data_IF_866338094739
#
_entry.id   IF_866338094739
#
_cell.length_a   1.000
_cell.length_b   1.000
_cell.length_c   1.000
_cell.angle_alpha   90.00
_cell.angle_beta   90.00
_cell.angle_gamma   90.00
#
_symmetry.space_group_name_H-M   'P 1'
#
loop_
_entity.id
_entity.type
_entity.pdbx_description
1 polymer ?
#
# COMPACT_ATOMS: atom_id res chain seq x y z
N UNK A 1 -5.16 20.12 -29.73
CA UNK A 1 -6.10 18.89 -28.64
C UNK A 1 -4.79 18.38 -27.24
N UNK A 2 -4.56 19.26 -26.28
CA UNK A 2 -3.75 18.28 -25.50
C UNK A 2 -4.34 17.60 -24.44
N UNK A 3 -3.73 16.67 -24.55
CA UNK A 3 -3.54 16.02 -23.12
C UNK A 3 -4.49 16.10 -21.90
N UNK A 4 -5.76 15.41 -21.69
CA UNK A 4 -6.15 15.53 -20.08
C UNK A 4 -5.18 14.70 -19.65
N UNK A 5 -4.43 15.40 -18.63
CA UNK A 5 -4.11 14.52 -17.34
C UNK A 5 -5.15 13.83 -16.49
N UNK A 6 -5.65 12.84 -17.13
CA UNK A 6 -6.94 11.67 -15.97
C UNK A 6 -6.49 11.66 -14.67
N UNK A 7 -7.06 12.61 -14.08
CA UNK A 7 -6.48 12.54 -12.30
C UNK A 7 -7.03 12.00 -11.79
N UNK A 8 -6.74 9.94 -12.54
CA UNK A 8 -6.83 9.11 -12.09
C UNK A 8 -5.61 9.52 -10.83
N UNK A 9 -6.16 8.48 -9.32
CA UNK A 9 -5.07 8.57 -8.84
C UNK A 9 -5.86 7.85 -7.67
N UNK A 10 -4.87 7.13 -6.58
CA UNK A 10 -5.63 6.85 -5.18
C UNK A 10 -5.58 8.33 -4.39
N UNK A 11 -6.13 8.25 -3.42
CA UNK A 11 -6.63 9.50 -3.03
C UNK A 11 -6.39 8.66 -1.33
N UNK A 12 -7.11 8.20 -0.99
CA UNK A 12 -7.03 7.46 0.19
C UNK A 12 -6.57 6.01 0.39
N UNK A 13 -6.37 5.15 1.13
CA UNK A 13 -6.18 3.62 1.33
C UNK A 13 -6.71 3.83 2.81
N UNK A 14 -7.76 3.23 3.33
CA UNK A 14 -8.13 2.12 4.32
C UNK A 14 -8.31 0.97 4.56
N UNK A 15 -7.95 0.88 6.37
CA UNK A 15 -7.40 -0.86 6.16
C UNK A 15 -8.86 -0.81 7.00
N UNK A 16 -9.71 -1.83 6.46
CA UNK A 16 -11.02 -2.45 6.30
C UNK A 16 -10.69 -3.62 7.88
N UNK A 17 -9.58 -4.60 7.42
CA UNK A 17 -8.43 -5.41 8.82
C UNK A 17 -7.37 -4.82 9.01
N UNK A 18 -7.85 -4.27 10.74
CA UNK A 18 -6.25 -3.74 10.87
C UNK A 18 -5.39 -4.94 11.29
N UNK A 19 -3.51 -4.63 10.86
CA UNK A 19 -3.28 -6.23 11.62
C UNK A 19 -2.97 -6.05 12.65
N UNK A 20 -2.29 -7.39 12.91
CA UNK A 20 -2.62 -7.59 14.97
C UNK A 20 -1.73 -6.71 15.70
N UNK A 21 -2.01 -5.80 16.30
CA UNK A 21 -1.21 -5.20 17.78
C UNK A 21 -0.27 -6.14 17.87
N UNK A 22 -0.15 -7.54 18.42
CA UNK A 22 0.83 -8.27 18.84
C UNK A 22 0.99 -9.48 17.91
N UNK A 23 2.18 -9.48 17.54
CA UNK A 23 2.74 -10.51 16.54
C UNK A 23 3.87 -11.44 17.14
N UNK A 24 4.11 -12.59 16.79
CA UNK A 24 5.03 -13.35 16.85
C UNK A 24 5.67 -13.31 15.85
N UNK A 25 7.15 -13.04 15.75
CA UNK A 25 8.24 -12.65 14.72
C UNK A 25 7.99 -14.06 13.59
N UNK A 26 8.00 -15.29 13.88
CA UNK A 26 7.22 -16.62 13.09
C UNK A 26 6.52 -16.92 12.54
N UNK A 27 5.62 -15.83 12.86
CA UNK A 27 4.08 -16.04 12.28
C UNK A 27 4.04 -15.12 11.03
N UNK A 28 3.08 -15.74 9.73
CA UNK A 28 2.60 -14.91 9.28
C UNK A 28 1.69 -14.05 9.86
N UNK A 29 1.04 -12.88 9.40
CA UNK A 29 -0.12 -11.84 9.92
C UNK A 29 -0.13 -11.13 8.07
N UNK A 30 -1.42 -10.69 8.05
CA UNK A 30 -2.47 -10.43 7.07
C UNK A 30 -3.35 -8.66 7.31
N UNK A 31 -3.62 -8.14 6.40
CA UNK A 31 -4.31 -7.12 7.25
C UNK A 31 -5.46 -6.66 5.70
N UNK A 32 -6.61 -6.38 5.55
CA UNK A 32 -7.17 -5.62 4.50
C UNK A 32 -7.01 -4.42 4.08
N UNK A 33 -6.93 -4.07 3.04
CA UNK A 33 -6.99 -2.31 2.37
C UNK A 33 -7.91 -2.07 0.97
N UNK A 34 -8.94 -1.11 1.57
CA UNK A 34 -9.71 -0.64 0.53
C UNK A 34 -9.08 0.61 -0.25
N UNK A 35 -9.20 0.45 -1.46
CA UNK A 35 -8.62 2.00 -1.80
C UNK A 35 -10.21 2.98 -2.25
N UNK A 36 -9.82 4.12 -2.52
CA UNK A 36 -10.40 5.17 -2.79
C UNK A 36 -9.55 6.10 -3.64
N UNK A 37 -10.47 6.67 -5.19
CA UNK A 37 -9.99 7.70 -5.65
C UNK A 37 -9.60 9.24 -4.80
N UNK A 38 -9.52 10.04 -5.27
CA UNK A 38 -9.11 11.64 -4.88
C UNK A 38 -10.86 11.95 -4.67
N UNK A 39 -11.91 11.72 -5.44
CA UNK A 39 -13.19 11.98 -5.33
C UNK A 39 -13.62 11.26 -3.82
N UNK A 40 -13.40 10.21 -3.43
CA UNK A 40 -13.34 9.16 -2.11
C UNK A 40 -14.78 8.03 -2.95
N UNK A 41 -14.35 8.49 -3.95
CA UNK A 41 -15.25 6.56 -4.80
C UNK A 41 -14.29 5.45 -4.67
N UNK A 42 -14.59 4.03 -4.19
CA UNK A 42 -13.92 3.05 -4.35
C UNK A 42 -13.59 3.39 -5.68
N UNK A 43 -11.96 2.53 -5.79
CA UNK A 43 -11.57 1.85 -6.29
C UNK A 43 -11.27 0.41 -6.77
N UNK A 44 -11.99 -0.32 -7.04
CA UNK A 44 -11.77 -2.18 -7.75
C UNK A 44 -9.98 -2.39 -7.79
N UNK A 45 -9.79 -3.14 -7.33
CA UNK A 45 -8.36 -3.74 -8.01
C UNK A 45 -8.71 -5.46 -8.74
N UNK A 46 -8.76 -5.31 -9.85
CA UNK A 46 -8.83 -6.79 -10.71
C UNK A 46 -7.52 -7.60 -10.80
N UNK A 47 -6.39 -6.80 -10.39
CA UNK A 47 -5.50 -7.95 -10.65
C UNK A 47 -4.04 -7.74 -9.75
N UNK A 48 -3.53 -8.47 -8.84
CA UNK A 48 -2.53 -8.11 -8.02
C UNK A 48 -1.11 -8.95 -8.29
N UNK A 49 -0.08 -8.60 -8.41
CA UNK A 49 1.04 -9.14 -8.62
C UNK A 49 2.09 -8.74 -7.57
N UNK A 50 2.69 -9.93 -7.05
CA UNK A 50 4.01 -9.71 -5.98
C UNK A 50 5.37 -9.01 -7.40
N UNK A 51 5.83 -8.19 -7.17
CA UNK A 51 7.48 -7.73 -7.40
C UNK A 51 8.76 -7.94 -7.19
N UNK A 52 8.73 -7.61 -5.58
CA UNK A 52 9.73 -7.58 -5.27
C UNK A 52 9.91 -7.18 -3.85
N UNK A 53 10.62 -7.00 -2.85
CA UNK A 53 11.33 -6.02 -2.00
C UNK A 53 12.07 -5.24 -2.16
N UNK A 54 11.48 -3.84 -1.46
CA UNK A 54 12.35 -2.98 -1.85
C UNK A 54 13.48 -3.14 -0.35
N UNK A 55 14.75 -2.60 -1.46
CA UNK A 55 15.98 -3.57 -0.45
C UNK A 55 17.25 -2.16 -1.70
N UNK A 56 18.41 -1.78 -0.73
CA UNK A 56 19.94 -1.12 -1.57
C UNK A 56 19.17 0.29 -1.97
N UNK A 57 19.70 0.50 -3.58
CA UNK A 57 19.46 0.95 -3.96
C UNK A 57 18.02 1.76 -4.45
N UNK A 58 16.96 0.69 -4.61
CA UNK A 58 15.18 1.09 -4.78
C UNK A 58 14.87 1.87 -2.86
N UNK A 59 15.60 1.85 -2.00
CA UNK A 59 15.11 2.67 -0.87
C UNK A 59 15.41 4.02 -1.11
N UNK A 60 14.17 5.30 -0.14
CA UNK A 60 14.23 6.56 -0.58
C UNK A 60 15.44 6.81 0.40
N UNK A 61 16.29 7.68 0.16
CA UNK A 61 17.05 8.46 0.92
C UNK A 61 18.29 7.42 0.81
N UNK A 62 18.82 6.71 -0.12
CA UNK A 62 20.01 5.64 0.29
C UNK A 62 19.62 4.92 1.71
N UNK A 63 18.85 4.98 2.45
CA UNK A 63 18.12 4.07 3.78
C UNK A 63 18.32 2.74 3.29
N UNK A 64 18.98 2.14 4.65
CA UNK A 64 19.22 0.28 4.61
C UNK A 64 17.95 -0.36 5.70
N UNK A 65 16.74 0.18 5.28
CA UNK A 65 15.62 -0.86 6.20
C UNK A 65 15.33 -1.79 5.73
N UNK A 66 15.15 -2.78 4.49
CA UNK A 66 14.93 -3.92 4.16
C UNK A 66 13.49 -3.78 4.45
N UNK A 67 12.89 -3.23 4.32
CA UNK A 67 11.26 -3.06 5.23
C UNK A 67 10.37 -2.45 4.61
N UNK A 68 10.36 -3.13 2.86
CA UNK A 68 9.80 -2.84 2.07
C UNK A 68 9.32 -3.88 0.97
N UNK A 69 7.80 -4.20 0.63
CA UNK A 69 7.62 -4.88 0.10
C UNK A 69 6.71 -4.18 -1.50
N UNK A 70 6.94 -4.56 -2.41
CA UNK A 70 6.38 -4.12 -3.79
C UNK A 70 5.57 -4.73 -4.84
N UNK A 71 4.41 -4.09 -4.95
CA UNK A 71 3.35 -5.13 -5.88
C UNK A 71 3.08 -3.92 -7.29
N UNK A 72 2.50 -5.06 -8.26
CA UNK A 72 1.66 -4.33 -8.67
C UNK A 72 0.21 -4.64 -8.70
N UNK A 73 -0.63 -3.45 -9.18
CA UNK A 73 -1.82 -3.37 -8.89
C UNK A 73 -2.38 -3.18 -10.76
N UNK A 74 -3.56 -3.53 -10.77
CA UNK A 74 -4.51 -3.06 -12.22
C UNK A 74 -5.61 -3.21 -11.51
N UNK A 75 -5.97 -1.35 -11.56
CA UNK A 75 -6.91 -0.57 -10.59
C UNK A 75 -8.51 -0.33 -12.08
N UNK A 76 -9.14 -0.80 -11.66
CA UNK A 76 -10.36 -0.17 -12.08
C UNK A 76 -11.72 1.05 -11.71
N UNK A 77 -11.55 1.80 -12.27
CA UNK A 77 -12.07 3.41 -11.39
C UNK A 77 -13.58 3.40 -11.92
N UNK A 78 -13.92 3.88 -10.90
CA UNK A 78 -15.38 3.78 -11.05
C UNK A 78 -16.29 4.96 -12.59
N UNK A 79 -15.67 5.72 -13.46
CA UNK A 79 -15.41 6.15 -14.40
C UNK A 79 -15.13 5.15 -15.64
N UNK A 80 -14.95 4.03 -15.10
CA UNK A 80 -14.72 2.83 -16.33
C UNK A 80 -13.16 2.49 -16.56
N UNK A 81 -12.09 3.75 -16.07
CA UNK A 81 -10.64 3.50 -16.47
C UNK A 81 -10.36 2.62 -15.99
N UNK A 82 -8.62 2.38 -16.16
CA UNK A 82 -8.05 1.39 -16.23
C UNK A 82 -6.41 1.80 -15.78
N UNK A 83 -6.02 1.82 -14.68
CA UNK A 83 -4.41 1.92 -14.40
C UNK A 83 -3.79 0.86 -13.93
N UNK A 84 -2.40 0.68 -14.56
CA UNK A 84 -1.70 -0.21 -13.61
C UNK A 84 -0.80 0.54 -12.79
N UNK A 85 -0.93 0.68 -11.64
CA UNK A 85 0.64 1.27 -10.87
C UNK A 85 1.25 0.51 -9.56
N UNK A 86 2.51 0.92 -9.27
CA UNK A 86 2.88 0.44 -8.50
C UNK A 86 2.78 0.50 -7.27
N UNK A 87 2.56 -0.43 -5.27
CA UNK A 87 1.42 -0.26 -4.37
C UNK A 87 3.26 -0.67 -4.07
N UNK A 88 3.62 0.29 -2.67
CA UNK A 88 4.28 -0.56 -1.75
C UNK A 88 3.69 -0.59 -0.41
N UNK A 89 4.16 -1.56 0.54
CA UNK A 89 4.09 -1.88 1.72
C UNK A 89 5.21 -1.95 2.58
N UNK A 90 5.15 -1.33 3.76
CA UNK A 90 6.30 -1.13 4.56
C UNK A 90 5.96 -0.87 6.06
N UNK A 91 6.67 -1.34 7.28
CA UNK A 91 6.20 -1.71 8.13
C UNK A 91 6.92 -1.07 9.17
N UNK A 92 6.82 -0.01 10.48
CA UNK A 92 7.03 0.27 11.44
C UNK A 92 7.07 -0.02 12.77
N UNK A 93 7.89 0.29 13.83
CA UNK A 93 7.40 -0.06 15.13
C UNK A 93 7.01 1.12 15.91
N UNK A 94 6.01 1.25 16.01
CA UNK A 94 5.60 2.45 16.81
C UNK A 94 5.44 2.04 18.32
N UNK A 95 6.34 2.90 19.06
CA UNK A 95 6.37 2.84 20.85
C UNK A 95 4.47 3.60 20.98
N UNK A 96 3.83 2.89 21.35
CA UNK A 96 2.89 3.13 22.19
C UNK A 96 2.28 3.09 24.08
N UNK A 97 1.67 3.97 24.61
CA UNK A 97 1.31 3.49 26.17
C UNK A 97 1.17 1.95 26.10
N UNK A 98 0.46 1.47 25.43
CA UNK A 98 0.57 -0.21 25.44
C UNK A 98 1.17 -1.01 25.57
N UNK A 99 3.04 -0.64 24.85
CA UNK A 99 3.69 -1.15 24.20
C UNK A 99 4.28 -0.80 22.80
N UNK A 100 5.29 -1.95 22.05
CA UNK A 100 5.27 -1.44 20.66
C UNK A 100 4.55 -2.26 20.14
N UNK A 101 4.25 -1.49 18.85
CA UNK A 101 3.22 -2.08 17.78
C UNK A 101 3.53 -1.60 16.41
N UNK A 102 3.29 -2.88 15.63
CA UNK A 102 3.72 -2.48 14.38
C UNK A 102 2.52 -2.14 13.39
N UNK A 103 3.32 -1.58 12.63
CA UNK A 103 2.27 -0.42 11.64
C UNK A 103 2.70 -0.65 10.31
N UNK A 104 1.71 -1.08 9.62
CA UNK A 104 1.84 -0.51 7.94
C UNK A 104 1.68 0.78 7.44
N UNK A 105 2.85 0.79 6.82
CA UNK A 105 2.65 2.28 6.03
C UNK A 105 2.40 2.08 4.56
N UNK A 106 1.68 2.83 3.88
CA UNK A 106 1.79 2.97 2.73
C UNK A 106 1.10 4.10 1.72
#
# INVERSE_FOLDING_TARGET
MLRTLSNLGIGRAHFEKQPPSNLRKSNFFHFVVALYDRAGQPIEIERTAFIGFIEKDQEPDGQKTNNGIQYRLQLLYANGKYRSMAWWTAFKAAKTIGGLRVVAVL
#
